data_IF_160267596418
#
_entry.id   IF_160267596418
#
_cell.length_a   1.000
_cell.length_b   1.000
_cell.length_c   1.000
_cell.angle_alpha   90.00
_cell.angle_beta   90.00
_cell.angle_gamma   90.00
#
_symmetry.space_group_name_H-M   'P 1'
#
loop_
_entity.id
_entity.type
_entity.pdbx_description
1 polymer ?
#
# COMPACT_ATOMS: atom_id res chain seq x y z
N UNK A 1 27.12 36.68 -10.00
CA UNK A 1 27.26 36.15 -10.68
C UNK A 1 26.39 36.60 -10.39
N UNK A 2 26.54 36.83 -10.03
CA UNK A 2 26.27 36.98 -10.44
C UNK A 2 25.31 36.80 -10.37
N UNK A 3 26.03 37.09 -9.88
CA UNK A 3 25.38 37.94 -10.35
C UNK A 3 24.81 37.59 -10.74
N UNK A 4 24.52 37.73 -10.35
CA UNK A 4 24.82 38.07 -10.59
C UNK A 4 24.27 38.65 -11.20
N UNK A 5 24.05 38.50 -11.23
CA UNK A 5 24.13 38.67 -11.56
C UNK A 5 23.52 39.09 -11.97
N UNK A 6 23.35 39.11 -11.34
CA UNK A 6 23.67 39.31 -11.99
C UNK A 6 22.98 39.69 -11.81
N UNK A 7 22.85 39.98 -11.74
CA UNK A 7 22.85 40.27 -11.73
C UNK A 7 22.17 39.96 -12.28
N UNK A 8 22.11 40.58 -11.46
CA UNK A 8 21.54 40.65 -11.53
C UNK A 8 21.13 40.78 -11.20
N UNK A 9 21.55 41.02 -10.45
CA UNK A 9 20.70 40.90 -10.10
C UNK A 9 19.89 40.68 -10.23
N UNK A 10 20.55 40.95 -10.50
CA UNK A 10 20.12 40.40 -10.21
C UNK A 10 20.18 40.67 -9.92
N UNK A 11 19.67 40.58 -9.56
CA UNK A 11 19.87 40.31 -9.45
C UNK A 11 19.23 39.90 -9.40
N UNK A 12 19.44 40.23 -8.95
CA UNK A 12 19.39 39.76 -8.60
C UNK A 12 18.33 38.95 -8.17
N UNK A 13 18.71 39.49 -8.64
CA UNK A 13 18.75 38.70 -8.47
C UNK A 13 18.42 38.05 -8.33
N UNK A 14 18.38 37.90 -7.71
CA UNK A 14 18.67 37.11 -7.50
C UNK A 14 19.45 36.52 -7.16
N UNK A 15 19.71 35.61 -7.27
CA UNK A 15 21.25 35.22 -7.31
C UNK A 15 21.53 34.76 -5.88
N UNK A 16 20.88 34.94 -4.77
CA UNK A 16 21.87 34.24 -3.62
C UNK A 16 21.81 32.42 -3.41
N UNK A 17 23.03 32.39 -2.77
CA UNK A 17 22.66 31.10 -3.52
C UNK A 17 22.19 30.21 -2.18
N UNK A 18 21.65 30.72 -1.22
CA UNK A 18 20.92 30.40 -0.48
C UNK A 18 19.48 30.03 -0.60
N UNK A 19 18.89 31.07 -1.29
CA UNK A 19 17.71 30.94 -2.53
C UNK A 19 17.87 29.92 -3.17
N UNK A 20 18.66 30.20 -4.40
CA UNK A 20 19.02 28.83 -5.03
C UNK A 20 19.17 27.25 -4.20
N UNK A 21 19.55 27.25 -3.03
CA UNK A 21 19.68 25.91 -2.17
C UNK A 21 17.92 26.04 -2.00
N UNK A 22 17.62 26.53 -1.45
CA UNK A 22 16.07 26.28 -1.10
C UNK A 22 15.33 26.24 -2.04
N UNK A 23 15.26 26.28 -3.62
CA UNK A 23 14.61 25.97 -4.81
C UNK A 23 14.40 24.50 -4.72
N UNK A 24 16.30 24.12 -4.96
CA UNK A 24 16.68 22.82 -5.19
C UNK A 24 16.12 21.77 -4.27
N UNK A 25 16.19 22.37 -2.85
CA UNK A 25 15.38 21.24 -2.07
C UNK A 25 14.02 21.18 -1.92
N UNK A 26 12.84 22.52 -2.54
CA UNK A 26 11.86 22.21 -2.65
C UNK A 26 11.65 21.17 -4.14
N UNK A 27 12.19 21.40 -4.99
CA UNK A 27 12.29 20.53 -6.32
C UNK A 27 12.43 19.20 -5.89
N UNK A 28 13.77 18.59 -4.91
CA UNK A 28 13.52 17.21 -4.53
C UNK A 28 12.52 16.82 -3.48
N UNK A 29 12.28 17.76 -2.24
CA UNK A 29 11.12 17.30 -1.98
C UNK A 29 10.19 17.04 -2.84
N UNK A 30 9.97 17.60 -3.85
CA UNK A 30 8.58 17.61 -4.24
C UNK A 30 8.79 16.06 -5.50
N UNK A 31 9.72 15.86 -6.17
CA UNK A 31 10.08 14.31 -6.62
C UNK A 31 10.47 13.38 -5.48
N UNK A 32 10.14 13.51 -4.51
CA UNK A 32 10.50 12.38 -3.37
C UNK A 32 9.00 11.64 -2.71
N UNK A 33 8.21 13.20 -3.05
CA UNK A 33 6.70 12.86 -2.80
C UNK A 33 5.89 11.99 -3.89
N UNK A 34 7.10 12.52 -4.97
CA UNK A 34 5.75 11.81 -6.07
C UNK A 34 6.14 10.22 -6.20
N UNK A 35 7.45 10.26 -5.92
CA UNK A 35 7.98 8.82 -5.99
C UNK A 35 7.36 7.67 -5.23
N UNK A 36 7.24 8.30 -3.83
CA UNK A 36 6.46 7.96 -3.09
C UNK A 36 4.61 7.53 -2.76
N UNK A 37 4.15 8.61 -3.86
CA UNK A 37 3.07 8.36 -3.92
C UNK A 37 2.75 7.60 -5.05
N UNK A 38 3.94 7.56 -6.03
CA UNK A 38 3.51 6.09 -7.44
C UNK A 38 4.07 4.68 -6.40
N UNK A 39 4.67 4.67 -5.73
CA UNK A 39 4.58 3.46 -4.98
C UNK A 39 3.62 2.87 -4.11
N UNK A 40 3.17 3.83 -3.78
CA UNK A 40 1.98 3.39 -2.71
C UNK A 40 0.93 2.98 -3.87
N UNK A 41 0.61 3.84 -5.23
CA UNK A 41 -0.38 2.99 -6.19
C UNK A 41 -0.24 1.52 -6.48
N UNK A 42 1.36 1.58 -6.91
CA UNK A 42 1.55 0.06 -7.44
C UNK A 42 1.48 -0.63 -6.52
N UNK A 43 1.83 -0.31 -5.21
CA UNK A 43 1.26 -1.82 -3.65
C UNK A 43 0.33 -1.97 -4.28
N UNK A 44 -1.00 -0.41 -3.94
CA UNK A 44 -2.41 -0.68 -3.91
C UNK A 44 -3.03 -1.98 -5.31
N UNK A 45 -2.27 -1.63 -6.06
CA UNK A 45 -2.73 -2.16 -7.61
C UNK A 45 -2.52 -3.55 -7.49
N UNK A 46 -1.12 -3.83 -6.82
CA UNK A 46 -0.74 -5.50 -6.64
C UNK A 46 -1.77 -5.85 -5.88
N UNK A 47 -1.46 -5.43 -4.99
CA UNK A 47 -3.14 -6.15 -3.79
C UNK A 47 -3.95 -6.38 -4.36
N UNK A 48 -4.87 -5.04 -5.12
CA UNK A 48 -6.15 -5.64 -5.67
C UNK A 48 -5.89 -6.57 -6.71
N UNK A 49 -4.64 -6.96 -7.28
CA UNK A 49 -4.61 -8.27 -8.33
C UNK A 49 -4.49 -9.28 -7.69
N UNK A 50 -3.87 -9.46 -6.45
CA UNK A 50 -3.60 -10.34 -5.45
C UNK A 50 -5.20 -10.95 -5.12
N UNK A 51 -6.01 -10.42 -4.38
CA UNK A 51 -7.23 -10.02 -3.96
C UNK A 51 -8.56 -10.91 -4.92
N UNK A 52 -7.90 -10.34 -6.23
CA UNK A 52 -8.86 -10.79 -7.64
C UNK A 52 -8.60 -12.20 -8.41
N UNK A 53 -7.38 -12.27 -7.68
CA UNK A 53 -6.69 -14.12 -7.78
C UNK A 53 -7.43 -14.63 -6.89
N UNK A 54 -8.32 -14.31 -5.67
CA UNK A 54 -8.54 -15.65 -5.03
C UNK A 54 -10.05 -16.04 -5.63
N UNK A 55 -10.40 -17.23 -4.91
CA UNK A 55 -11.79 -17.97 -5.91
C UNK A 55 -13.07 -17.35 -4.36
N UNK A 56 -14.14 -17.14 -5.23
CA UNK A 56 -15.28 -16.52 -3.95
C UNK A 56 -15.06 -17.48 -2.52
N UNK A 57 -14.95 -18.85 -2.54
CA UNK A 57 -14.46 -19.54 -1.53
C UNK A 57 -13.42 -19.19 -0.48
N UNK A 58 -12.52 -18.43 -1.28
CA UNK A 58 -11.33 -18.11 -0.76
C UNK A 58 -11.59 -16.86 -0.27
N UNK A 59 -12.16 -15.70 -0.64
CA UNK A 59 -12.43 -14.57 -0.19
C UNK A 59 -13.24 -14.65 1.28
N UNK A 60 -14.31 -15.86 1.22
CA UNK A 60 -15.17 -16.01 2.26
C UNK A 60 -13.96 -16.51 3.30
N UNK A 61 -12.92 -17.13 2.91
CA UNK A 61 -12.29 -17.83 4.20
C UNK A 61 -11.38 -16.46 4.72
N UNK A 62 -11.16 -15.75 3.90
CA UNK A 62 -10.23 -14.74 3.93
C UNK A 62 -11.26 -13.64 5.03
N UNK A 63 -12.18 -13.11 4.77
CA UNK A 63 -13.28 -12.75 6.06
C UNK A 63 -13.07 -13.02 6.62
N UNK A 64 -13.10 -14.51 7.06
CA UNK A 64 -13.29 -14.99 8.24
C UNK A 64 -11.76 -15.33 9.02
N UNK A 65 -10.63 -15.24 8.33
CA UNK A 65 -9.39 -15.36 9.12
C UNK A 65 -9.85 -13.90 9.61
N UNK A 66 -9.71 -12.47 8.94
CA UNK A 66 -9.79 -11.02 9.37
C UNK A 66 -10.53 -11.06 10.66
N UNK A 67 -11.98 -11.42 10.80
CA UNK A 67 -12.51 -11.99 11.73
C UNK A 67 -12.20 -12.29 13.04
N UNK A 68 -10.68 -12.94 12.93
CA UNK A 68 -10.35 -13.58 14.28
C UNK A 68 -10.69 -14.87 14.47
N UNK A 69 -11.56 -15.58 13.26
CA UNK A 69 -12.08 -16.69 13.87
C UNK A 69 -10.55 -17.70 13.57
N UNK A 70 -10.56 -19.01 14.37
CA UNK A 70 -9.41 -20.14 14.01
C UNK A 70 -9.90 -21.12 13.11
N UNK A 71 -8.76 -22.25 12.26
CA UNK A 71 -9.59 -22.68 11.53
C UNK A 71 -10.57 -23.88 11.75
N UNK A 72 -10.85 -24.33 12.83
CA UNK A 72 -11.57 -25.14 13.29
C UNK A 72 -13.00 -24.22 13.16
N UNK A 73 -13.10 -22.73 13.88
CA UNK A 73 -14.49 -22.30 13.35
C UNK A 73 -14.74 -22.18 12.05
N UNK A 74 -13.36 -21.70 11.11
CA UNK A 74 -13.77 -21.53 9.41
C UNK A 74 -14.44 -22.76 9.43
N UNK A 75 -13.48 -23.62 9.56
CA UNK A 75 -14.52 -25.51 9.24
C UNK A 75 -15.92 -25.40 9.08
N UNK A 76 -16.42 -25.11 10.37
CA UNK A 76 -17.82 -24.98 11.04
C UNK A 76 -18.64 -24.16 10.49
N UNK A 77 -18.22 -23.14 10.28
CA UNK A 77 -18.53 -21.94 9.02
C UNK A 77 -18.99 -22.50 7.63
N UNK A 78 -17.87 -22.58 7.21
CA UNK A 78 -18.18 -23.58 5.65
C UNK A 78 -18.31 -24.97 5.97
N UNK A 79 -19.10 -25.43 6.77
CA UNK A 79 -19.40 -27.10 6.58
C UNK A 79 -18.59 -28.30 5.67
N UNK A 80 -17.01 -27.86 6.72
CA UNK A 80 -16.01 -28.31 5.56
C UNK A 80 -15.26 -29.45 6.83
N UNK A 81 -14.23 -29.79 6.53
CA UNK A 81 -13.43 -30.58 7.79
C UNK A 81 -12.35 -29.18 8.19
N UNK A 82 -11.78 -29.62 8.93
CA UNK A 82 -10.55 -28.84 9.62
C UNK A 82 -9.54 -28.75 8.60
N UNK A 83 -9.03 -29.63 7.53
CA UNK A 83 -7.99 -29.83 7.02
C UNK A 83 -8.18 -29.02 5.86
N UNK A 84 -9.35 -29.50 5.47
CA UNK A 84 -9.85 -28.40 4.19
C UNK A 84 -9.75 -27.27 4.18
N UNK A 85 -10.57 -26.51 5.36
CA UNK A 85 -10.47 -24.87 5.76
C UNK A 85 -9.17 -24.99 6.10
N UNK A 86 -7.93 -25.14 6.49
CA UNK A 86 -6.58 -25.18 6.63
C UNK A 86 -5.82 -24.99 5.70
N UNK A 87 -6.02 -25.65 4.50
CA UNK A 87 -5.88 -25.97 3.02
C UNK A 87 -6.19 -24.72 2.25
N UNK A 88 -7.54 -24.47 2.11
CA UNK A 88 -8.25 -22.90 1.99
C UNK A 88 -7.39 -21.51 2.73
N UNK A 89 -7.08 -21.49 3.82
CA UNK A 89 -6.66 -20.69 4.55
C UNK A 89 -5.05 -20.75 4.43
N UNK A 90 -4.55 -21.10 3.91
CA UNK A 90 -3.35 -21.57 3.53
C UNK A 90 -2.81 -20.93 2.29
N UNK A 91 -3.77 -21.37 1.44
CA UNK A 91 -3.81 -20.65 0.06
C UNK A 91 -4.20 -19.11 -0.19
N UNK A 92 -4.98 -18.73 0.75
CA UNK A 92 -5.69 -17.13 0.68
C UNK A 92 -4.01 -16.71 1.56
N UNK A 93 -3.62 -17.02 2.68
CA UNK A 93 -2.15 -16.24 3.22
C UNK A 93 -1.07 -16.70 2.30
N UNK A 94 -0.95 -17.47 0.84
CA UNK A 94 0.26 -17.24 -0.24
C UNK A 94 -0.07 -16.32 -1.09
N UNK A 95 -1.79 -16.59 -1.68
CA UNK A 95 -1.86 -15.99 -2.56
C UNK A 95 -2.05 -14.49 -2.58
N UNK A 96 -2.36 -13.93 -1.15
CA UNK A 96 -2.38 -12.28 -0.59
C UNK A 96 -0.85 -12.47 -0.47
N UNK A 97 -0.20 -12.77 0.16
CA UNK A 97 1.37 -13.06 0.57
C UNK A 97 1.51 -12.25 1.88
N UNK A 98 0.30 -13.04 2.52
CA UNK A 98 0.57 -12.67 3.93
C UNK A 98 1.54 -13.59 4.94
N UNK A 99 2.19 -12.42 5.86
CA UNK A 99 2.84 -13.74 6.34
C UNK A 99 2.17 -14.67 8.06
N UNK A 100 1.05 -13.31 8.18
CA UNK A 100 0.04 -13.31 9.53
C UNK A 100 -1.27 -13.45 9.40
N UNK A 101 -2.09 -13.67 10.30
CA UNK A 101 -3.32 -12.83 10.11
C UNK A 101 -3.34 -11.79 10.08
N UNK A 102 -2.97 -11.51 11.26
CA UNK A 102 -2.76 -9.45 11.08
C UNK A 102 -2.32 -8.92 10.17
N UNK A 103 -1.63 -9.19 9.85
CA UNK A 103 -0.88 -8.72 8.04
C UNK A 103 -2.13 -8.46 7.00
N UNK A 104 -2.95 -10.00 7.11
CA UNK A 104 -4.09 -10.28 6.22
C UNK A 104 -5.36 -9.18 6.27
N UNK A 105 -5.44 -8.54 7.74
CA UNK A 105 -6.38 -7.61 8.08
C UNK A 105 -5.78 -6.26 7.84
N UNK A 106 -4.61 -5.70 8.01
CA UNK A 106 -4.38 -4.79 7.45
C UNK A 106 -4.42 -4.57 6.08
N UNK A 107 -4.45 -6.02 5.41
CA UNK A 107 -4.41 -5.85 3.70
C UNK A 107 -5.86 -5.42 3.29
N UNK A 108 -6.75 -6.54 4.14
CA UNK A 108 -8.36 -6.44 3.95
C UNK A 108 -8.52 -4.67 4.09
N UNK A 109 -8.46 -4.15 5.24
CA UNK A 109 -8.50 -2.91 5.52
C UNK A 109 -7.93 -1.88 4.45
N UNK A 110 -6.81 -1.99 3.94
CA UNK A 110 -6.72 -0.94 2.64
C UNK A 110 -7.13 -1.22 1.34
N UNK A 111 -8.17 -2.80 1.21
CA UNK A 111 -8.70 -3.04 0.25
C UNK A 111 -10.33 -2.17 0.30
N UNK A 112 -10.51 -1.98 1.58
CA UNK A 112 -12.14 -1.27 1.40
C UNK A 112 -11.97 -0.24 0.73
N UNK A 113 -13.45 0.45 0.27
CA UNK A 113 -13.65 1.20 -0.89
C UNK A 113 -13.29 2.69 0.22
N UNK A 114 -12.55 3.71 0.12
CA UNK A 114 -12.51 4.90 0.33
C UNK A 114 -13.83 5.60 0.31
N UNK A 115 -14.92 5.39 -0.67
CA UNK A 115 -15.62 6.25 -0.73
C UNK A 115 -16.58 6.02 1.14
N UNK A 116 -16.72 5.29 1.42
CA UNK A 116 -17.40 4.58 2.53
C UNK A 116 -16.70 5.70 3.80
N UNK A 117 -16.00 6.55 3.73
CA UNK A 117 -15.51 7.38 4.34
C UNK A 117 -15.85 8.88 4.27
#
# INVERSE_FOLDING_TARGET
MTVKAMKSGASEFLTKPFRHQEFLDAIHQALQRDQLSRRQRNAMAELQERYKALTVRERKVMDLVVSGMQTKQIASVLGTSEITAAVHRGRVMHKMQAGSPAELGSMAERLKPSANR
#
